data_IF_910306712874
#
_entry.id   IF_910306712874
#
_cell.length_a   1.000
_cell.length_b   1.000
_cell.length_c   1.000
_cell.angle_alpha   90.00
_cell.angle_beta   90.00
_cell.angle_gamma   90.00
#
_symmetry.space_group_name_H-M   'P 1'
#
loop_
_entity.id
_entity.type
_entity.pdbx_description
1 polymer ?
#
# COMPACT_ATOMS: atom_id res chain seq x y z
N UNK A 1 44.42 -0.82 -0.07
CA UNK A 1 43.88 0.09 0.95
C UNK A 1 42.69 1.39 0.54
N UNK A 2 43.12 1.56 -0.59
CA UNK A 2 42.17 2.85 -1.06
C UNK A 2 40.81 2.20 -1.86
N UNK A 3 41.18 1.03 -2.28
CA UNK A 3 39.56 0.73 -2.63
C UNK A 3 38.79 0.06 -1.75
N UNK A 4 39.49 -0.29 -0.56
CA UNK A 4 38.37 -0.63 0.18
C UNK A 4 37.99 0.29 1.03
N UNK A 5 38.53 1.53 1.18
CA UNK A 5 38.07 2.89 1.50
C UNK A 5 37.07 3.42 1.17
N UNK A 6 36.88 2.94 -0.21
CA UNK A 6 35.78 3.50 -1.76
C UNK A 6 34.63 2.45 -1.40
N UNK A 7 34.37 1.40 -1.01
CA UNK A 7 33.82 0.50 -0.85
C UNK A 7 33.15 0.28 0.48
N UNK A 8 33.59 0.78 1.65
CA UNK A 8 33.16 1.43 2.87
C UNK A 8 32.20 2.96 2.69
N UNK A 9 32.77 3.95 2.16
CA UNK A 9 32.07 4.94 1.53
C UNK A 9 30.99 4.87 0.49
N UNK A 10 30.78 3.93 -0.03
CA UNK A 10 29.56 3.87 -0.67
C UNK A 10 28.61 3.12 -0.10
N UNK A 11 29.61 2.44 1.43
CA UNK A 11 28.26 1.59 2.05
C UNK A 11 27.43 2.46 3.25
N UNK A 12 27.99 3.89 3.23
CA UNK A 12 27.76 4.86 3.74
C UNK A 12 26.06 5.54 3.37
N UNK A 13 24.81 4.96 3.84
CA UNK A 13 23.85 5.25 3.99
C UNK A 13 22.91 5.80 2.87
N UNK A 14 22.37 5.19 1.95
CA UNK A 14 21.23 4.63 1.50
C UNK A 14 20.56 5.18 2.74
N UNK A 15 20.04 6.42 3.35
CA UNK A 15 19.15 6.62 4.40
C UNK A 15 17.69 6.80 3.44
N UNK A 16 16.68 6.08 3.67
CA UNK A 16 14.87 6.73 3.00
C UNK A 16 15.15 7.81 3.13
N UNK A 17 14.18 8.61 2.88
CA UNK A 17 13.82 10.17 3.11
C UNK A 17 12.97 10.17 4.14
N UNK A 18 12.77 10.80 4.92
CA UNK A 18 11.79 10.12 6.26
C UNK A 18 10.11 10.64 5.42
N UNK A 19 10.04 11.48 4.88
CA UNK A 19 8.61 11.65 4.04
C UNK A 19 8.40 10.73 2.58
N UNK A 20 9.45 9.86 1.92
CA UNK A 20 9.35 9.75 0.36
C UNK A 20 7.58 8.54 0.26
N UNK A 21 7.61 7.68 1.44
CA UNK A 21 6.68 6.85 1.47
C UNK A 21 4.99 7.75 2.26
N UNK A 22 5.45 9.34 2.41
CA UNK A 22 4.39 9.34 3.96
C UNK A 22 3.39 9.20 3.27
N UNK A 23 2.62 9.56 1.98
CA UNK A 23 1.36 9.21 1.16
C UNK A 23 0.00 8.06 1.81
N UNK A 24 1.50 6.60 2.14
CA UNK A 24 0.51 5.52 2.58
C UNK A 24 0.56 6.49 4.02
N UNK A 25 0.78 7.26 4.83
CA UNK A 25 0.16 7.27 5.88
C UNK A 25 -1.34 7.36 5.93
N UNK A 26 -1.75 8.60 4.57
CA UNK A 26 -3.07 9.17 4.62
C UNK A 26 -4.33 8.31 4.23
N UNK A 27 -3.96 6.31 4.16
CA UNK A 27 -5.13 5.69 3.55
C UNK A 27 -5.35 5.63 2.32
N UNK A 28 -5.68 4.50 2.04
CA UNK A 28 -6.52 3.73 0.43
C UNK A 28 -7.67 3.55 0.69
N UNK A 29 -8.18 4.41 -0.66
CA UNK A 29 -9.99 3.57 -0.88
C UNK A 29 -10.63 3.99 -0.16
N UNK A 30 -12.00 4.47 -0.39
CA UNK A 30 -13.17 4.86 -0.19
C UNK A 30 -13.91 4.41 1.47
N UNK A 31 -13.63 2.69 1.22
CA UNK A 31 -14.37 2.33 2.32
C UNK A 31 -13.46 2.09 3.57
N UNK A 32 -12.06 2.37 3.65
CA UNK A 32 -11.21 2.21 4.24
C UNK A 32 -11.09 4.02 5.23
N UNK A 33 -11.33 4.87 4.07
CA UNK A 33 -11.42 5.88 5.06
C UNK A 33 -12.53 5.98 5.58
N UNK A 34 -13.98 5.30 5.03
CA UNK A 34 -15.02 6.03 5.70
C UNK A 34 -15.32 5.53 7.14
N UNK A 35 -14.90 4.13 6.87
CA UNK A 35 -14.78 3.35 8.06
C UNK A 35 -13.95 3.77 9.56
N UNK A 36 -12.65 4.13 9.17
CA UNK A 36 -11.78 4.94 10.08
C UNK A 36 -11.10 3.48 10.88
N UNK A 37 -11.42 2.15 10.87
CA UNK A 37 -11.30 1.24 11.36
C UNK A 37 -11.40 0.14 10.95
N UNK A 38 -10.79 -0.07 9.56
CA UNK A 38 -10.78 -1.19 8.43
C UNK A 38 -10.21 -2.42 8.49
N UNK A 39 -9.09 -2.76 9.08
CA UNK A 39 -8.17 -3.90 9.23
C UNK A 39 -8.78 -5.05 8.97
N UNK A 40 -9.78 -5.31 10.04
CA UNK A 40 -10.85 -6.42 10.60
C UNK A 40 -11.52 -6.56 8.69
N UNK A 41 -12.27 -5.85 8.30
CA UNK A 41 -12.90 -5.68 7.48
C UNK A 41 -12.61 -5.71 5.76
N UNK A 42 -11.07 -5.59 5.56
CA UNK A 42 -10.43 -5.48 4.53
C UNK A 42 -10.65 -6.56 4.15
N UNK A 43 -11.49 -6.68 2.64
CA UNK A 43 -11.33 -8.01 2.05
C UNK A 43 -12.39 -7.46 0.43
N UNK A 44 -11.42 -6.30 0.40
CA UNK A 44 -11.50 -5.75 -1.20
C UNK A 44 -10.45 -5.50 -1.80
N UNK A 45 -10.23 -4.79 -2.95
CA UNK A 45 -8.90 -4.75 -3.71
C UNK A 45 -7.93 -4.16 -2.74
N UNK A 46 -8.41 -3.26 -1.80
CA UNK A 46 -7.47 -2.65 -1.30
C UNK A 46 -6.74 -3.00 0.29
N UNK A 47 -7.51 -4.66 0.53
CA UNK A 47 -7.15 -5.47 1.52
C UNK A 47 -4.72 -5.30 1.33
N UNK A 48 -4.25 -5.20 -0.05
CA UNK A 48 -3.08 -4.92 0.43
C UNK A 48 -2.29 -4.24 1.29
N UNK A 49 -2.98 -3.06 1.12
CA UNK A 49 -2.69 -1.72 1.64
C UNK A 49 -3.04 -2.21 3.22
N UNK A 50 -4.68 -2.50 3.66
CA UNK A 50 -5.08 -2.55 5.15
C UNK A 50 -4.99 -4.20 5.74
N UNK A 51 -4.79 -5.00 5.11
CA UNK A 51 -4.56 -6.36 5.86
C UNK A 51 -4.43 -7.49 4.66
N UNK A 52 -3.30 -7.94 3.85
CA UNK A 52 -3.18 -9.03 3.39
C UNK A 52 -3.85 -10.00 3.18
N UNK A 53 -4.22 -10.31 4.61
CA UNK A 53 -4.78 -11.76 4.50
C UNK A 53 -6.17 -11.95 4.11
N UNK A 54 -7.07 -10.61 4.04
CA UNK A 54 -8.12 -10.20 3.92
C UNK A 54 -8.34 -11.00 2.16
N UNK A 55 -7.36 -10.66 1.47
CA UNK A 55 -6.90 -11.27 -0.20
C UNK A 55 -7.58 -13.15 0.03
N UNK A 56 -6.96 -13.30 0.93
CA UNK A 56 -7.31 -15.46 1.07
C UNK A 56 -9.00 -15.24 1.26
N UNK A 57 -9.48 -13.98 1.64
CA UNK A 57 -11.20 -14.01 2.00
C UNK A 57 -11.94 -13.66 0.53
N UNK A 58 -11.37 -13.09 -0.12
CA UNK A 58 -11.66 -12.63 -1.37
C UNK A 58 -12.26 -13.67 -2.62
N UNK A 59 -13.33 -13.32 -3.26
CA UNK A 59 -13.88 -14.04 -4.52
C UNK A 59 -13.81 -13.70 -5.95
N UNK A 60 -13.18 -14.05 -6.42
CA UNK A 60 -13.12 -13.36 -8.15
C UNK A 60 -11.95 -12.71 -8.41
N UNK A 61 -12.28 -11.63 -8.96
CA UNK A 61 -11.66 -10.35 -9.32
C UNK A 61 -12.05 -9.06 -9.05
N UNK A 62 -11.12 -8.06 -8.37
CA UNK A 62 -11.58 -6.95 -7.50
C UNK A 62 -10.99 -5.65 -8.46
N UNK A 63 -11.22 -4.29 -8.70
CA UNK A 63 -10.76 -3.36 -8.52
C UNK A 63 -11.37 -2.17 -8.33
N UNK A 64 -10.31 -1.53 -7.62
CA UNK A 64 -10.80 -0.19 -6.78
C UNK A 64 -10.20 0.79 -7.53
N UNK A 65 -10.48 2.29 -7.73
CA UNK A 65 -10.29 2.91 -7.79
C UNK A 65 -10.62 4.49 -6.94
N UNK A 66 -9.51 5.28 -6.40
CA UNK A 66 -9.91 6.27 -5.64
C UNK A 66 -9.61 7.87 -5.44
N UNK A 67 -10.26 8.80 -5.28
CA UNK A 67 -9.90 10.19 -5.34
C UNK A 67 -10.06 10.32 -3.60
N UNK A 68 -9.21 10.66 -3.24
CA UNK A 68 -9.39 11.58 -1.81
C UNK A 68 -9.03 12.96 -1.93
N UNK A 69 -9.72 14.26 -0.97
CA UNK A 69 -9.07 15.45 -1.04
C UNK A 69 -8.03 15.39 0.09
N UNK A 70 -7.26 16.13 0.11
CA UNK A 70 -6.23 16.46 1.41
C UNK A 70 -6.40 17.84 1.74
N UNK A 71 -6.23 18.02 3.23
CA UNK A 71 -5.72 19.75 3.79
C UNK A 71 -4.83 19.90 2.44
N UNK A 72 -4.86 21.50 2.33
CA UNK A 72 -4.31 22.15 1.82
C UNK A 72 -4.13 21.78 -0.14
N UNK A 73 -5.69 21.42 -0.11
CA UNK A 73 -5.90 21.46 -1.46
C UNK A 73 -5.31 20.34 -2.39
N UNK A 74 -4.38 19.57 -1.66
CA UNK A 74 -3.97 18.22 -2.18
C UNK A 74 -4.87 17.28 -2.49
N UNK A 75 -4.65 16.67 -3.84
CA UNK A 75 -5.62 14.84 -4.05
C UNK A 75 -4.91 14.05 -4.04
N UNK A 76 -5.23 13.02 -4.07
CA UNK A 76 -4.59 11.79 -3.66
C UNK A 76 -5.45 10.41 -4.49
N UNK A 77 -4.48 10.33 -5.63
CA UNK A 77 -5.35 9.21 -6.44
C UNK A 77 -4.86 7.76 -6.01
N UNK A 78 -5.84 6.84 -5.72
CA UNK A 78 -4.83 4.97 -5.61
C UNK A 78 -6.09 4.53 -6.41
N UNK A 79 -5.39 3.49 -7.22
CA UNK A 79 -5.75 2.63 -7.82
C UNK A 79 -5.29 0.68 -7.05
N UNK A 80 -5.94 -0.01 -6.93
CA UNK A 80 -5.99 -1.30 -6.30
C UNK A 80 -6.67 -2.71 -7.20
N UNK A 81 -6.14 -3.74 -7.47
CA UNK A 81 -6.41 -4.77 -8.05
C UNK A 81 -6.17 -6.12 -7.38
N UNK A 82 -6.91 -6.55 -6.79
CA UNK A 82 -7.23 -8.06 -6.18
C UNK A 82 -7.45 -9.62 -7.34
N UNK A 83 -7.00 -10.17 -7.03
CA UNK A 83 -7.28 -11.53 -7.79
C UNK A 83 -7.71 -12.84 -6.95
N UNK A 84 -8.45 -13.86 -6.67
CA UNK A 84 -8.50 -14.65 -5.73
C UNK A 84 -9.63 -15.41 -6.64
N UNK A 85 -9.35 -16.53 -7.59
CA UNK A 85 -9.70 -17.30 -8.56
C UNK A 85 -10.30 -18.70 -8.00
N UNK A 86 -9.39 -19.04 -7.27
CA UNK A 86 -10.12 -20.32 -6.34
C UNK A 86 -10.25 -20.93 -4.84
N UNK A 87 -10.52 -19.15 -4.30
CA UNK A 87 -10.66 -19.20 -2.83
C UNK A 87 -9.39 -19.19 -1.91
N UNK A 88 -8.74 -19.67 -2.45
CA UNK A 88 -7.48 -20.38 -1.40
C UNK A 88 -6.08 -19.93 -1.13
N UNK A 89 -6.04 -18.92 -2.39
CA UNK A 89 -5.01 -17.78 -2.42
C UNK A 89 -5.46 -16.72 -2.97
N UNK A 90 -4.87 -15.77 -2.69
CA UNK A 90 -5.54 -14.29 -3.52
C UNK A 90 -3.91 -13.01 -3.52
N UNK A 91 -4.01 -12.25 -4.46
CA UNK A 91 -2.87 -11.48 -5.14
C UNK A 91 -3.72 -10.73 -5.25
N UNK A 92 -2.76 -9.14 -4.79
CA UNK A 92 -3.01 -7.53 -4.78
C UNK A 92 -2.28 -6.65 -4.99
N UNK A 93 -2.48 -5.66 -5.81
CA UNK A 93 -1.47 -4.59 -5.58
C UNK A 93 -2.38 -3.38 -5.43
#
# INVERSE_FOLDING_TARGET
>A
MKTLFALLLAASAAHGADFAAAFLKTGLGARGLGLGAFVAAADDASSPYWNPAGLARLRGKTLETSIQSLSLGRRQGSAAVALNVRGDMGFGF
#
